data_IF_738918349314
#
_entry.id   IF_738918349314
#
_cell.length_a   1.000
_cell.length_b   1.000
_cell.length_c   1.000
_cell.angle_alpha   90.00
_cell.angle_beta   90.00
_cell.angle_gamma   90.00
#
_symmetry.space_group_name_H-M   'P 1'
#
loop_
_entity.id
_entity.type
_entity.pdbx_description
1 polymer ?
#
# COMPACT_ATOMS: atom_id res chain seq x y z
N UNK A 1 -20.31 -6.53 6.07
CA UNK A 1 -21.31 -6.50 7.28
C UNK A 1 -22.89 -6.56 6.75
N UNK A 2 -23.91 -6.74 6.92
CA UNK A 2 -25.20 -7.01 6.85
C UNK A 2 -25.60 -6.17 5.30
N UNK A 3 -24.91 -5.07 5.26
CA UNK A 3 -24.77 -4.20 4.30
C UNK A 3 -24.16 -3.67 2.92
N UNK A 4 -23.38 -5.34 2.85
CA UNK A 4 -22.41 -5.73 2.01
C UNK A 4 -20.96 -4.39 2.35
N UNK A 5 -21.05 -3.54 3.37
CA UNK A 5 -19.82 -2.71 3.88
C UNK A 5 -18.81 -3.57 4.13
N UNK A 6 -17.72 -2.94 4.45
CA UNK A 6 -16.66 -3.15 5.47
C UNK A 6 -16.65 -2.10 7.02
N UNK A 7 -17.69 -1.63 7.21
CA UNK A 7 -17.80 -0.33 7.99
C UNK A 7 -16.99 0.48 7.96
N UNK A 8 -16.14 0.97 9.05
CA UNK A 8 -15.56 2.08 9.31
C UNK A 8 -13.66 1.95 9.15
N UNK A 9 -13.61 0.92 7.59
CA UNK A 9 -12.58 0.66 7.63
C UNK A 9 -11.75 1.50 6.75
N UNK A 10 -11.07 0.83 6.13
CA UNK A 10 -9.55 1.71 5.00
C UNK A 10 -10.08 2.83 4.56
N UNK A 11 -11.33 3.01 3.61
CA UNK A 11 -11.53 3.92 3.09
C UNK A 11 -12.04 4.87 3.24
N UNK A 12 -12.72 4.40 4.77
CA UNK A 12 -14.16 5.60 5.49
C UNK A 12 -12.38 6.09 6.67
N UNK A 13 -11.65 6.06 6.79
CA UNK A 13 -10.56 6.32 7.53
C UNK A 13 -9.96 7.29 6.99
N UNK A 14 -9.14 6.60 5.61
CA UNK A 14 -8.67 7.91 4.34
C UNK A 14 -9.50 8.79 4.30
N UNK A 15 -10.54 8.81 4.17
CA UNK A 15 -11.41 10.06 3.74
C UNK A 15 -11.78 10.78 5.09
N UNK A 16 -11.19 10.76 6.07
CA UNK A 16 -11.63 12.00 6.93
C UNK A 16 -10.84 12.75 6.92
N UNK A 17 -11.03 13.90 7.37
CA UNK A 17 -10.84 15.78 7.06
C UNK A 17 -9.46 15.41 8.09
N UNK A 18 -8.37 16.31 7.86
CA UNK A 18 -7.25 15.90 8.22
C UNK A 18 -6.52 17.28 7.88
N UNK A 19 -6.05 17.45 9.02
CA UNK A 19 -5.54 19.48 9.39
C UNK A 19 -6.11 20.39 7.95
N UNK A 20 -7.31 20.42 7.96
CA UNK A 20 -7.90 21.41 7.22
C UNK A 20 -8.22 21.22 5.77
N UNK A 21 -7.60 19.61 5.68
CA UNK A 21 -8.14 19.22 4.04
C UNK A 21 -8.95 17.98 4.19
N UNK A 22 -9.63 17.77 3.06
CA UNK A 22 -10.58 16.99 2.76
C UNK A 22 -10.46 15.43 3.07
N UNK A 23 -9.57 14.96 3.32
CA UNK A 23 -9.03 13.92 3.32
C UNK A 23 -7.68 13.63 3.87
N UNK A 24 -7.19 12.43 4.20
CA UNK A 24 -5.39 12.40 5.19
C UNK A 24 -4.76 12.67 3.19
N UNK A 25 -5.14 11.68 2.56
CA UNK A 25 -4.36 11.75 1.17
C UNK A 25 -4.42 13.36 0.77
N UNK A 26 -6.02 14.34 0.80
CA UNK A 26 -5.42 15.35 -0.03
C UNK A 26 -4.20 16.38 1.42
N UNK A 27 -4.26 15.89 2.61
CA UNK A 27 -3.20 16.68 3.76
C UNK A 27 -1.97 15.89 2.80
N UNK A 28 -1.61 14.25 2.38
CA UNK A 28 -0.09 13.61 2.53
C UNK A 28 -0.08 14.67 0.99
N UNK A 29 -0.36 14.99 0.17
CA UNK A 29 0.14 15.73 -1.41
C UNK A 29 0.25 17.23 -1.21
N UNK A 30 -0.85 17.85 -0.36
CA UNK A 30 -0.48 19.50 0.26
C UNK A 30 0.74 19.46 0.67
N UNK A 31 1.32 18.54 1.65
CA UNK A 31 2.11 18.44 2.31
C UNK A 31 3.77 18.33 1.87
N UNK A 32 3.52 17.55 0.93
CA UNK A 32 4.65 17.20 -0.24
C UNK A 32 4.89 18.35 -1.01
N UNK A 33 3.84 18.82 -1.77
CA UNK A 33 3.78 19.80 -2.76
C UNK A 33 4.57 21.29 -1.90
N UNK A 34 4.09 21.53 -0.92
CA UNK A 34 3.98 22.73 -0.55
C UNK A 34 4.99 23.14 0.84
N UNK A 35 5.37 22.01 1.40
CA UNK A 35 6.18 21.76 2.70
C UNK A 35 6.72 20.47 2.72
N UNK A 36 7.61 20.03 1.87
CA UNK A 36 8.14 18.58 1.51
C UNK A 36 9.27 18.14 2.64
N UNK A 37 9.53 19.14 3.43
CA UNK A 37 10.57 19.00 4.95
C UNK A 37 10.12 18.35 6.16
N UNK A 38 8.66 18.54 5.93
CA UNK A 38 7.44 18.27 6.86
C UNK A 38 7.89 16.86 7.34
N UNK A 39 8.30 16.48 8.71
CA UNK A 39 7.91 15.82 9.11
C UNK A 39 6.59 15.04 9.63
N UNK A 40 5.87 15.55 9.62
CA UNK A 40 4.31 15.07 9.72
C UNK A 40 3.42 14.59 8.41
N UNK A 41 4.45 14.13 7.63
CA UNK A 41 3.53 14.37 6.53
C UNK A 41 3.37 11.96 6.38
N UNK A 42 2.10 11.84 6.82
CA UNK A 42 1.98 10.63 7.30
C UNK A 42 0.03 10.29 7.13
N UNK A 43 -0.59 8.85 7.22
CA UNK A 43 -1.75 8.09 7.22
C UNK A 43 -1.66 7.36 8.46
N UNK A 44 -2.72 7.36 9.02
CA UNK A 44 -2.87 6.46 9.89
C UNK A 44 -4.58 6.18 9.95
N UNK A 45 -4.64 4.94 9.97
CA UNK A 45 -6.17 4.16 9.77
C UNK A 45 -6.25 3.34 10.97
N UNK A 46 -5.55 3.17 11.99
CA UNK A 46 -5.84 2.09 12.98
C UNK A 46 -6.34 3.50 14.27
N UNK A 47 -8.03 3.32 14.15
CA UNK A 47 -8.12 4.66 15.42
C UNK A 47 -8.95 3.62 16.01
N UNK A 48 -8.69 3.73 17.51
CA UNK A 48 -8.77 2.47 18.46
C UNK A 48 -10.36 2.72 18.95
N UNK A 49 -10.78 3.58 19.07
CA UNK A 49 -12.22 4.26 19.24
C UNK A 49 -13.42 3.73 18.21
N UNK A 50 -12.67 3.37 16.97
CA UNK A 50 -13.71 2.94 15.79
C UNK A 50 -13.48 1.32 15.68
N UNK A 51 -13.09 0.57 16.28
CA UNK A 51 -12.23 -0.65 15.77
C UNK A 51 -13.19 -1.42 16.05
N UNK A 52 -14.28 -1.60 16.65
CA UNK A 52 -15.40 -2.17 17.00
C UNK A 52 -16.29 -2.00 15.80
N UNK A 53 -16.22 -1.34 14.38
CA UNK A 53 -17.43 -0.52 13.87
C UNK A 53 -16.66 -1.43 12.15
N UNK A 54 -15.34 -1.73 12.34
CA UNK A 54 -14.70 -2.72 11.44
C UNK A 54 -14.99 -3.73 10.96
N UNK A 55 -15.36 -4.65 9.92
CA UNK A 55 -15.34 -5.51 9.61
C UNK A 55 -14.29 -6.50 10.07
N UNK A 56 -13.16 -6.20 9.37
CA UNK A 56 -11.59 -6.45 9.56
C UNK A 56 -10.88 -5.17 9.98
N UNK A 57 -9.77 -4.99 11.20
CA UNK A 57 -8.94 -4.09 11.84
C UNK A 57 -8.31 -3.85 10.62
N UNK A 58 -7.40 -3.05 10.40
CA UNK A 58 -6.22 -2.67 9.29
C UNK A 58 -5.06 -3.86 9.44
N UNK A 59 -4.90 -4.05 8.55
CA UNK A 59 -3.14 -5.04 8.64
C UNK A 59 -1.97 -3.68 8.79
N UNK A 60 -2.16 -3.27 7.27
CA UNK A 60 -1.30 -2.11 7.11
C UNK A 60 -1.65 -0.81 7.80
N UNK A 61 -1.28 -0.03 8.67
CA UNK A 61 -2.05 1.26 9.49
C UNK A 61 -1.67 2.52 8.97
N UNK A 62 0.07 2.76 8.62
CA UNK A 62 0.23 3.67 8.69
C UNK A 62 1.59 3.72 7.92
N UNK A 63 1.30 4.60 6.93
CA UNK A 63 2.18 5.32 5.95
C UNK A 63 3.19 6.53 6.43
N UNK A 64 4.05 6.70 6.07
CA UNK A 64 4.90 8.32 6.40
C UNK A 64 5.81 8.48 5.09
N UNK A 65 5.92 9.85 4.57
CA UNK A 65 6.20 10.52 3.21
C UNK A 65 7.32 11.15 4.01
N UNK A 66 8.41 11.05 2.84
CA UNK A 66 9.50 11.98 2.90
C UNK A 66 10.39 12.64 1.79
N UNK A 67 10.75 13.44 1.81
CA UNK A 67 11.35 13.79 0.27
C UNK A 67 13.11 14.25 0.81
N UNK A 68 13.83 13.36 0.16
CA UNK A 68 15.32 14.21 -0.10
C UNK A 68 15.36 14.36 -1.27
N UNK A 69 15.94 15.81 -1.60
CA UNK A 69 16.38 15.70 -2.97
C UNK A 69 14.94 15.94 -4.07
N UNK A 70 14.56 15.10 -4.69
CA UNK A 70 13.53 15.27 -5.80
C UNK A 70 12.77 13.65 -5.70
N UNK A 71 13.59 12.61 -4.52
CA UNK A 71 13.42 11.62 -4.24
C UNK A 71 12.14 11.42 -3.43
N UNK A 72 10.69 10.56 -3.46
CA UNK A 72 9.53 10.55 -2.31
C UNK A 72 10.20 8.81 -1.56
N UNK A 73 10.53 8.81 -0.60
CA UNK A 73 10.90 7.64 0.26
C UNK A 73 8.78 7.43 0.83
N UNK A 74 8.85 6.20 0.73
CA UNK A 74 7.36 5.85 1.74
C UNK A 74 7.93 4.98 2.85
N UNK A 75 7.74 5.14 3.94
CA UNK A 75 7.49 4.22 5.32
C UNK A 75 6.28 3.75 5.40
N UNK A 76 6.09 2.06 5.41
CA UNK A 76 4.76 1.73 5.63
C UNK A 76 5.15 0.68 6.60
N UNK A 77 4.20 0.92 8.08
CA UNK A 77 3.60 0.20 9.04
C UNK A 77 2.69 -1.17 8.94
N UNK A 78 3.13 -2.05 8.84
CA UNK A 78 2.16 -3.31 8.99
C UNK A 78 2.30 -4.35 10.19
N UNK A 79 1.11 -4.28 11.22
CA UNK A 79 1.07 -4.44 12.44
C UNK A 79 1.04 -6.56 11.88
N UNK A 80 0.55 -6.96 11.00
CA UNK A 80 0.01 -8.63 10.84
C UNK A 80 0.43 -8.70 9.52
N UNK A 81 1.56 -9.30 9.10
CA UNK A 81 1.85 -9.95 7.69
C UNK A 81 1.69 -11.49 7.22
N UNK A 82 0.29 -11.76 6.76
CA UNK A 82 0.31 -13.17 5.94
C UNK A 82 1.57 -12.93 4.82
N UNK A 83 3.14 -13.71 5.10
CA UNK A 83 3.53 -13.51 3.50
C UNK A 83 3.13 -14.34 2.42
N UNK A 84 2.50 -15.30 2.36
CA UNK A 84 2.26 -15.96 1.27
C UNK A 84 1.52 -14.84 0.42
N UNK A 85 0.49 -14.74 0.72
CA UNK A 85 -0.76 -14.25 0.02
C UNK A 85 -0.60 -12.58 0.50
N UNK A 86 -0.89 -12.17 1.65
CA UNK A 86 -1.49 -10.55 2.17
C UNK A 86 0.05 -9.61 1.67
N UNK A 87 1.37 -9.94 2.06
CA UNK A 87 2.83 -9.25 2.10
C UNK A 87 2.62 -9.03 -0.28
N UNK A 88 2.28 -9.93 -0.84
CA UNK A 88 2.03 -9.88 -1.78
C UNK A 88 1.07 -8.81 -2.43
N UNK A 89 -0.12 -9.16 -2.43
CA UNK A 89 -0.80 -7.98 -2.61
C UNK A 89 -0.15 -6.56 -2.02
N UNK A 90 -0.01 -6.43 -0.82
CA UNK A 90 0.44 -4.91 -0.06
C UNK A 90 1.37 -4.57 -0.63
N UNK A 91 2.58 -5.19 -1.15
CA UNK A 91 3.96 -4.84 -1.53
C UNK A 91 2.86 -4.09 -3.47
N UNK A 92 1.93 -4.80 -3.94
CA UNK A 92 2.16 -3.98 -5.17
C UNK A 92 1.28 -2.84 -4.90
N UNK A 93 0.02 -2.84 -4.06
CA UNK A 93 -1.00 -1.69 -4.00
C UNK A 93 -0.15 -0.42 -3.51
N UNK A 94 0.89 -0.52 -2.47
CA UNK A 94 1.35 0.70 -2.06
C UNK A 94 2.76 0.92 -3.28
N UNK A 95 3.69 -0.44 -4.03
CA UNK A 95 4.26 0.44 -4.87
C UNK A 95 3.66 1.21 -5.78
N UNK A 96 2.29 0.71 -6.61
CA UNK A 96 1.18 1.83 -7.43
C UNK A 96 0.79 3.30 -6.60
N UNK A 97 0.64 3.23 -5.62
CA UNK A 97 0.16 4.22 -4.54
C UNK A 97 1.23 5.20 -4.67
N UNK A 98 2.74 4.96 -4.52
CA UNK A 98 3.71 5.63 -3.95
C UNK A 98 4.21 6.21 -5.36
N UNK A 99 4.29 5.57 -6.49
CA UNK A 99 3.88 6.10 -8.18
C UNK A 99 3.03 7.21 -8.42
N UNK A 100 1.86 7.18 -7.65
CA UNK A 100 1.01 8.05 -8.18
C UNK A 100 0.88 9.20 -7.12
N UNK A 101 1.28 8.82 -6.01
CA UNK A 101 1.54 10.47 -4.97
C UNK A 101 2.81 11.31 -5.69
N UNK A 102 3.92 10.36 -6.08
CA UNK A 102 5.35 11.06 -6.55
C UNK A 102 4.49 11.47 -7.89
N UNK A 103 3.99 10.95 -8.94
CA UNK A 103 3.29 11.87 -10.16
C UNK A 103 2.92 12.85 -9.73
N UNK A 104 1.93 13.18 -8.84
CA UNK A 104 0.90 13.95 -7.88
C UNK A 104 1.63 15.07 -7.83
N UNK A 105 3.28 14.81 -7.08
CA UNK A 105 3.71 15.75 -6.43
C UNK A 105 5.25 16.14 -7.55
N UNK A 106 5.11 15.67 -8.66
CA UNK A 106 6.46 15.70 -9.36
C UNK A 106 7.62 15.27 -8.88
N UNK A 107 7.57 14.14 -8.41
CA UNK A 107 8.73 14.10 -7.44
C UNK A 107 8.74 12.16 -8.24
N UNK A 108 10.26 11.91 -8.14
CA UNK A 108 10.44 10.29 -8.37
C UNK A 108 10.66 9.62 -7.15
N UNK A 109 9.84 8.24 -7.27
CA UNK A 109 9.73 7.50 -6.51
C UNK A 109 11.37 6.93 -6.15
N UNK A 110 11.54 6.33 -5.13
CA UNK A 110 12.47 5.93 -4.01
C UNK A 110 11.91 4.63 -3.46
N UNK A 111 13.04 4.37 -2.35
CA UNK A 111 12.80 3.33 -1.06
C UNK A 111 11.07 3.28 -0.73
N UNK A 112 10.96 1.82 -0.73
CA UNK A 112 10.06 1.71 0.44
C UNK A 112 9.92 0.91 1.55
N UNK A 113 10.10 1.37 2.35
CA UNK A 113 10.76 1.10 4.02
C UNK A 113 9.20 0.35 4.63
N UNK A 114 9.38 -1.09 4.37
CA UNK A 114 8.40 -2.00 5.44
C UNK A 114 8.59 -2.76 6.15
N UNK A 115 7.91 -1.98 7.67
CA UNK A 115 8.04 -2.66 8.59
C UNK A 115 6.89 -3.73 9.60
N UNK A 116 7.21 -4.70 9.10
CA UNK A 116 6.61 -5.98 9.58
C UNK A 116 6.62 -5.99 10.77
N UNK A 117 5.69 -5.49 12.04
CA UNK A 117 5.25 -6.57 13.22
C UNK A 117 5.53 -7.80 13.63
N UNK A 118 4.59 -8.31 13.31
CA UNK A 118 4.50 -9.82 13.06
C UNK A 118 4.11 -10.15 11.59
N UNK A 119 5.18 -11.06 11.17
CA UNK A 119 5.44 -11.44 9.98
C UNK A 119 5.21 -12.99 10.11
N UNK A 120 4.16 -13.83 9.75
CA UNK A 120 4.16 -15.13 9.97
C UNK A 120 3.79 -15.70 8.62
N UNK A 121 4.08 -17.38 8.66
CA UNK A 121 3.20 -18.63 7.81
C UNK A 121 2.71 -19.02 8.42
N UNK A 122 1.25 -19.10 7.65
CA UNK A 122 0.41 -20.40 8.25
C UNK A 122 1.26 -21.88 7.88
N UNK A 123 0.49 -22.81 9.05
CA UNK A 123 1.52 -23.91 8.32
C UNK A 123 1.15 -24.99 7.33
N UNK A 124 -0.70 -24.49 7.24
CA UNK A 124 -1.13 -25.03 5.69
C UNK A 124 -0.71 -24.45 4.64
N UNK A 125 0.72 -23.20 4.79
CA UNK A 125 1.17 -22.64 3.27
C UNK A 125 2.79 -23.08 3.42
N UNK A 126 2.85 -23.48 4.49
CA UNK A 126 4.73 -23.95 4.40
C UNK A 126 5.15 -24.79 3.16
N UNK A 127 4.56 -25.76 3.18
CA UNK A 127 5.10 -27.02 2.19
C UNK A 127 5.28 -26.02 0.55
N UNK A 128 4.34 -25.25 0.62
CA UNK A 128 4.09 -25.03 -0.62
C UNK A 128 4.57 -23.46 -1.07
N UNK A 129 4.84 -22.61 0.27
CA UNK A 129 6.07 -21.75 0.42
C UNK A 129 7.20 -21.92 -0.31
N UNK A 130 7.85 -23.32 0.76
CA UNK A 130 9.30 -23.98 0.30
C UNK A 130 9.22 -24.28 -0.88
N UNK A 131 8.31 -24.24 -1.75
CA UNK A 131 8.39 -25.27 -3.26
C UNK A 131 8.55 -23.73 -3.94
N UNK A 132 8.01 -22.57 -3.97
CA UNK A 132 7.83 -21.46 -4.34
C UNK A 132 9.27 -20.83 -4.57
N UNK A 133 9.73 -20.61 -3.11
CA UNK A 133 10.81 -20.02 -2.76
C UNK A 133 12.05 -20.60 -3.36
N UNK A 134 12.08 -21.59 -3.89
CA UNK A 134 13.27 -22.92 -4.38
C UNK A 134 12.59 -22.53 -6.15
N UNK A 135 11.71 -21.55 -6.79
CA UNK A 135 11.71 -21.94 -7.98
C UNK A 135 12.46 -20.61 -9.04
N UNK A 136 12.45 -20.80 -10.14
CA UNK A 136 13.39 -19.49 -10.85
C UNK A 136 13.39 -18.28 -10.24
N UNK A 137 14.08 -17.08 -10.57
CA UNK A 137 13.33 -16.07 -10.20
C UNK A 137 13.71 -14.96 -11.32
N UNK A 138 12.68 -14.13 -11.51
CA UNK A 138 12.99 -13.15 -12.71
C UNK A 138 12.99 -11.98 -12.65
N UNK A 139 14.00 -11.45 -13.53
CA UNK A 139 13.91 -9.52 -13.63
C UNK A 139 12.80 -9.05 -12.94
N UNK A 140 13.15 -8.47 -11.71
CA UNK A 140 11.51 -7.59 -11.53
C UNK A 140 10.57 -6.57 -13.14
N UNK A 141 9.49 -6.63 -12.64
CA UNK A 141 8.52 -5.95 -13.76
C UNK A 141 8.48 -4.11 -13.78
N UNK A 142 8.48 -3.68 -14.37
CA UNK A 142 8.14 -2.22 -14.08
C UNK A 142 6.95 -1.78 -14.29
N UNK A 143 6.29 -1.13 -13.29
CA UNK A 143 4.84 -0.30 -13.09
C UNK A 143 5.03 0.96 -14.25
N UNK A 144 4.10 0.82 -15.27
CA UNK A 144 3.72 2.46 -15.91
C UNK A 144 2.28 2.89 -16.10
N UNK A 145 2.47 4.05 -15.30
CA UNK A 145 0.85 4.91 -15.57
C UNK A 145 0.41 5.85 -16.66
N UNK A 146 -0.47 5.29 -17.60
CA UNK A 146 -0.75 6.01 -18.45
C UNK A 146 -1.66 7.27 -18.19
N UNK A 147 -1.19 7.93 -19.24
CA UNK A 147 -2.22 9.24 -19.49
C UNK A 147 -2.57 9.92 -17.73
N UNK A 148 -1.54 9.92 -16.77
CA UNK A 148 -1.65 10.71 -15.74
C UNK A 148 -2.37 11.69 -15.85
N UNK A 149 -3.28 12.12 -15.03
CA UNK A 149 -3.69 13.78 -14.91
C UNK A 149 -3.82 14.02 -13.40
N UNK A 150 -4.24 13.37 -12.42
CA UNK A 150 -4.07 13.10 -11.18
C UNK A 150 -4.27 11.80 -10.48
N UNK A 151 -4.02 11.64 -9.34
CA UNK A 151 -4.11 10.79 -8.50
C UNK A 151 -5.66 10.45 -8.12
N UNK A 152 -6.34 11.51 -8.05
CA UNK A 152 -7.98 11.33 -7.78
C UNK A 152 -8.87 11.23 -8.93
N UNK A 153 -7.97 10.49 -10.23
CA UNK A 153 -9.13 10.48 -11.30
C UNK A 153 -8.49 9.12 -11.95
N UNK A 154 -7.51 8.71 -10.89
CA UNK A 154 -6.49 7.29 -11.37
C UNK A 154 -7.64 6.23 -11.62
N UNK A 155 -7.49 5.12 -12.44
CA UNK A 155 -8.23 4.33 -12.64
C UNK A 155 -7.45 3.18 -12.86
N UNK A 156 -7.86 2.06 -12.44
CA UNK A 156 -6.58 0.43 -12.27
C UNK A 156 -6.21 0.35 -14.02
N UNK A 157 -7.50 0.57 -15.23
CA UNK A 157 -7.34 0.28 -16.33
C UNK A 157 -5.39 1.75 -17.35
N UNK A 158 -5.65 2.24 -16.07
CA UNK A 158 -4.31 2.99 -16.15
C UNK A 158 -2.99 2.45 -15.77
N UNK A 159 -2.79 1.56 -15.31
CA UNK A 159 -1.65 0.65 -15.35
C UNK A 159 -1.32 -0.55 -16.28
N UNK A 160 -0.44 -0.12 -16.68
CA UNK A 160 0.96 -1.20 -17.55
C UNK A 160 2.09 -2.16 -16.68
N UNK A 161 1.62 -3.17 -16.95
CA UNK A 161 2.69 -4.16 -16.32
C UNK A 161 3.52 -4.55 -17.59
N UNK A 162 5.12 -3.78 -17.36
CA UNK A 162 6.16 -3.99 -18.52
C UNK A 162 6.87 -5.11 -18.07
N UNK A 163 7.28 -5.92 -18.90
CA UNK A 163 8.32 -7.33 -18.82
C UNK A 163 7.78 -7.95 -17.44
N UNK A 164 6.68 -8.02 -17.01
CA UNK A 164 6.18 -9.26 -16.20
C UNK A 164 6.57 -10.57 -16.58
N UNK A 165 7.30 -11.31 -16.13
CA UNK A 165 7.77 -12.37 -15.99
C UNK A 165 7.39 -13.47 -15.22
N UNK A 166 6.69 -14.60 -14.79
CA UNK A 166 6.29 -15.20 -13.61
C UNK A 166 5.94 -16.52 -13.98
N UNK A 167 5.99 -17.44 -12.79
CA UNK A 167 6.50 -19.03 -13.01
C UNK A 167 4.93 -19.26 -12.57
N UNK A 168 4.61 -20.70 -12.72
CA UNK A 168 3.42 -21.01 -12.37
C UNK A 168 2.72 -20.65 -11.31
N UNK A 169 1.08 -20.68 -11.11
CA UNK A 169 0.06 -19.84 -10.22
C UNK A 169 0.60 -20.62 -9.04
N UNK A 170 1.24 -20.17 -7.68
CA UNK A 170 0.84 -20.88 -6.46
C UNK A 170 -0.38 -20.85 -5.93
N UNK A 171 -1.48 -22.07 -5.81
CA UNK A 171 -2.47 -21.45 -5.06
C UNK A 171 -2.92 -22.09 -3.40
N UNK A 172 -2.64 -20.79 -2.97
CA UNK A 172 -3.02 -20.82 -1.26
C UNK A 172 -4.25 -20.68 -0.83
N UNK A 173 -4.89 -20.87 0.20
CA UNK A 173 -6.16 -20.97 0.93
C UNK A 173 -6.20 -19.77 1.62
N UNK A 174 -6.82 -19.34 1.85
CA UNK A 174 -6.88 -17.44 2.56
C UNK A 174 -7.03 -18.40 3.97
N UNK A 175 -6.88 -17.83 4.38
CA UNK A 175 -7.23 -17.81 6.41
C UNK A 175 -7.90 -17.20 6.74
N UNK A 176 -9.20 -17.56 6.55
CA UNK A 176 -10.51 -16.64 7.67
C UNK A 176 -10.42 -16.79 8.93
#
# INVERSE_FOLDING_TARGET
MQDGTIGKAYGYQIAQETFGQKSQLHYVINELKNNPNSRRIMTEIWIPNELSEMALTPCVHLTQWSVIGNKLYLEVRQRSCDVALGLVANVFQYSVLHKLVALECGLEPAEIIWNIHNMHIYDRHYDKLIEQVNRETFEPAKIKINNFKSIFDFKPDDIEIINYRYGEKVSYEVAI
#
